data_IF_709655473137
#
_entry.id   IF_709655473137
#
_cell.length_a   1.000
_cell.length_b   1.000
_cell.length_c   1.000
_cell.angle_alpha   90.00
_cell.angle_beta   90.00
_cell.angle_gamma   90.00
#
_symmetry.space_group_name_H-M   'P 1'
#
loop_
_entity.id
_entity.type
_entity.pdbx_description
1 polymer ?
#
# COMPACT_ATOMS: atom_id res chain seq x y z
N UNK A 1 5.12 6.22 12.21
CA UNK A 1 4.23 4.98 12.11
C UNK A 1 4.44 4.43 11.13
N UNK A 2 4.15 2.96 11.32
CA UNK A 2 4.90 1.69 10.59
C UNK A 2 3.83 1.60 9.54
N UNK A 3 4.23 1.66 8.16
CA UNK A 3 3.22 1.14 7.25
C UNK A 3 4.02 -0.13 6.09
N UNK A 4 3.09 -1.03 6.61
CA UNK A 4 3.84 -2.35 5.21
C UNK A 4 3.66 -2.04 4.07
N UNK A 5 4.36 -2.08 3.15
CA UNK A 5 3.78 -2.43 1.78
C UNK A 5 4.12 -3.99 1.13
N UNK A 6 2.81 -4.18 0.70
CA UNK A 6 2.49 -5.25 0.74
C UNK A 6 2.45 -5.39 -0.83
N UNK A 7 1.75 -6.79 -1.31
CA UNK A 7 1.27 -7.14 -2.46
C UNK A 7 2.19 -8.08 -3.70
N UNK A 8 1.80 -8.24 -5.18
CA UNK A 8 2.40 -9.39 -5.65
C UNK A 8 4.16 -9.06 -5.93
N UNK A 9 4.56 -10.00 -6.37
CA UNK A 9 5.89 -9.92 -6.69
C UNK A 9 6.04 -8.75 -7.97
N UNK A 10 6.68 -7.76 -8.32
CA UNK A 10 7.42 -7.03 -9.29
C UNK A 10 6.28 -5.99 -9.72
N UNK A 11 5.21 -5.70 -8.16
CA UNK A 11 4.19 -4.67 -8.47
C UNK A 11 4.69 -3.37 -8.25
N UNK A 12 6.48 -3.27 -8.07
CA UNK A 12 6.78 -2.19 -7.12
C UNK A 12 6.68 -1.62 -6.35
N UNK A 13 6.32 -2.47 -5.42
CA UNK A 13 7.04 -1.74 -3.84
C UNK A 13 8.26 -1.24 -3.55
N UNK A 14 9.65 -2.31 -4.15
CA UNK A 14 10.89 -1.42 -3.23
C UNK A 14 10.97 -0.16 -4.53
N UNK A 15 10.60 -0.29 -5.81
CA UNK A 15 10.86 1.01 -6.30
C UNK A 15 9.82 2.26 -5.88
N UNK A 16 8.68 2.17 -4.82
CA UNK A 16 7.71 3.15 -4.29
C UNK A 16 8.43 3.41 -3.57
N UNK A 17 9.35 2.67 -2.63
CA UNK A 17 10.03 3.21 -1.44
C UNK A 17 11.15 3.69 -1.83
N UNK A 18 11.84 3.83 -2.93
CA UNK A 18 13.01 4.41 -3.47
C UNK A 18 12.44 5.65 -3.92
N UNK A 19 11.59 5.91 -4.56
CA UNK A 19 10.63 7.05 -4.50
C UNK A 19 10.41 8.17 -3.81
N UNK A 20 10.03 7.44 -2.41
CA UNK A 20 9.93 7.92 -1.33
C UNK A 20 10.68 8.72 -0.57
N UNK A 21 12.10 7.80 -0.61
CA UNK A 21 12.99 8.19 0.23
C UNK A 21 13.69 9.67 -0.72
N UNK A 22 13.54 9.13 -2.17
CA UNK A 22 14.34 10.38 -3.33
C UNK A 22 13.54 11.84 -3.31
N UNK A 23 12.21 11.84 -2.67
CA UNK A 23 11.47 12.77 -2.64
C UNK A 23 11.47 13.13 -1.44
N UNK A 24 11.52 12.56 -0.63
CA UNK A 24 12.09 13.25 1.18
C UNK A 24 13.41 13.65 1.16
N UNK A 25 14.47 13.64 0.18
CA UNK A 25 15.90 13.43 0.57
C UNK A 25 16.51 12.99 1.06
N UNK A 26 15.52 11.73 1.48
CA UNK A 26 17.28 10.82 2.43
C UNK A 26 17.97 10.00 1.83
N UNK A 27 17.97 10.32 0.20
CA UNK A 27 18.19 9.48 -0.89
C UNK A 27 18.90 10.89 -1.61
N UNK A 28 19.48 10.65 -2.42
CA UNK A 28 20.28 11.81 -3.62
C UNK A 28 20.03 11.24 -4.91
N UNK A 29 20.05 10.00 -5.19
CA UNK A 29 19.38 9.16 -6.59
C UNK A 29 18.63 8.00 -6.21
N UNK A 30 17.86 7.88 -7.49
CA UNK A 30 17.05 6.70 -7.26
C UNK A 30 17.52 5.40 -7.28
N UNK A 31 17.63 4.12 -6.91
CA UNK A 31 18.00 3.37 -6.78
C UNK A 31 17.39 2.27 -7.73
N UNK A 32 17.77 1.18 -8.31
CA UNK A 32 17.10 0.24 -9.08
C UNK A 32 17.38 -1.47 -8.65
N UNK A 33 16.00 -1.89 -8.77
CA UNK A 33 16.79 -3.02 -8.23
C UNK A 33 17.02 -3.92 -9.32
N UNK A 34 17.16 -3.76 -10.68
CA UNK A 34 18.02 -4.43 -12.03
C UNK A 34 19.41 -4.12 -11.79
N UNK A 35 19.71 -2.62 -11.02
CA UNK A 35 21.41 -2.05 -10.72
C UNK A 35 21.71 -2.92 -9.68
N UNK A 36 21.03 -3.03 -8.51
CA UNK A 36 21.03 -4.38 -6.85
C UNK A 36 21.99 -3.22 -6.34
N UNK A 37 21.54 -1.92 -6.27
CA UNK A 37 21.29 -0.25 -5.43
C UNK A 37 20.46 0.11 -4.76
N UNK A 38 18.99 -0.58 -4.62
CA UNK A 38 18.28 -0.13 -3.59
C UNK A 38 18.33 0.04 -2.16
N UNK A 39 17.72 0.42 -1.34
CA UNK A 39 17.76 0.77 -0.13
C UNK A 39 18.04 -0.70 1.07
N UNK A 40 16.44 -1.11 0.14
CA UNK A 40 15.97 -2.48 0.91
C UNK A 40 16.52 -3.73 0.77
N UNK A 41 17.05 -3.88 -0.46
CA UNK A 41 17.83 -4.71 -0.88
C UNK A 41 19.36 -4.89 -0.85
N UNK A 42 19.72 -5.13 0.50
CA UNK A 42 20.99 -4.92 0.61
C UNK A 42 21.43 -6.32 0.96
N UNK A 43 20.90 -7.54 1.09
CA UNK A 43 21.68 -8.74 1.10
C UNK A 43 22.28 -9.16 -0.39
N UNK A 44 23.25 -10.01 -0.21
CA UNK A 44 23.88 -10.37 -1.64
C UNK A 44 22.92 -11.35 -2.40
N UNK A 45 21.53 -11.78 -1.73
CA UNK A 45 21.27 -12.74 -2.26
C UNK A 45 19.77 -12.25 -3.01
N UNK A 46 19.75 -11.26 -2.35
CA UNK A 46 18.53 -10.21 -3.27
C UNK A 46 19.19 -9.67 -4.40
N UNK A 47 19.94 -9.17 -4.14
CA UNK A 47 21.06 -8.17 -5.22
C UNK A 47 21.29 -9.17 -6.63
N UNK A 48 21.48 -10.55 -6.06
CA UNK A 48 21.79 -11.36 -6.87
C UNK A 48 19.96 -11.92 -8.05
N UNK A 49 19.34 -12.22 -6.93
CA UNK A 49 18.31 -12.55 -7.51
C UNK A 49 16.83 -11.16 -8.31
N UNK A 50 17.33 -10.05 -7.89
CA UNK A 50 16.95 -8.94 -8.28
C UNK A 50 14.94 -8.98 -7.57
N UNK A 51 15.26 -9.71 -6.66
CA UNK A 51 14.20 -9.56 -5.67
C UNK A 51 14.34 -9.70 -4.26
N UNK A 52 13.46 -9.06 -3.12
CA UNK A 52 13.01 -8.84 -1.71
C UNK A 52 13.26 -10.30 -1.36
N UNK A 53 14.04 -10.77 -0.15
CA UNK A 53 13.75 -12.37 0.07
C UNK A 53 13.10 -11.86 1.83
N UNK A 54 13.87 -10.51 2.09
CA UNK A 54 13.36 -10.86 4.04
C UNK A 54 12.65 -9.10 3.92
N UNK A 55 11.99 -8.90 5.11
CA UNK A 55 11.62 -7.39 5.07
C UNK A 55 12.40 -6.85 5.49
N UNK A 56 12.24 -5.59 4.70
CA UNK A 56 13.39 -4.34 5.38
C UNK A 56 12.39 -2.99 5.97
N UNK A 57 13.34 -2.52 6.90
CA UNK A 57 12.14 -1.16 7.60
C UNK A 57 13.25 0.18 7.20
N UNK A 58 12.20 0.60 6.47
CA UNK A 58 13.34 2.05 5.97
C UNK A 58 12.76 3.57 6.68
N UNK A 59 13.15 4.30 7.66
CA UNK A 59 12.61 5.32 7.92
C UNK A 59 12.60 6.75 6.93
N UNK A 60 11.60 7.15 7.03
CA UNK A 60 11.20 8.15 5.98
C UNK A 60 10.49 9.45 6.93
N UNK A 61 10.91 10.76 6.86
CA UNK A 61 10.88 11.88 7.69
C UNK A 61 9.85 12.56 6.58
N UNK A 62 8.57 13.04 6.88
CA UNK A 62 7.69 13.75 6.38
C UNK A 62 7.14 14.66 7.33
N UNK A 63 7.07 15.89 6.66
CA UNK A 63 6.28 17.04 7.39
C UNK A 63 6.41 16.63 8.92
N UNK A 64 7.26 16.87 9.60
CA UNK A 64 7.80 16.38 10.76
C UNK A 64 7.14 14.93 11.29
N UNK A 65 6.40 14.38 10.70
CA UNK A 65 6.25 12.70 10.95
C UNK A 65 7.38 11.97 10.65
N UNK A 66 7.77 11.31 11.91
CA UNK A 66 8.40 9.55 11.44
C UNK A 66 7.37 8.66 10.40
N UNK A 67 7.56 8.11 9.20
CA UNK A 67 7.81 6.80 9.04
C UNK A 67 8.12 6.18 8.69
N UNK A 68 7.98 4.71 9.07
CA UNK A 68 8.96 3.40 8.81
C UNK A 68 8.32 2.72 8.11
N UNK A 69 8.58 2.77 6.63
CA UNK A 69 7.99 1.51 5.85
C UNK A 69 8.67 0.72 5.85
N UNK A 70 8.08 -0.63 5.99
CA UNK A 70 8.11 -1.84 5.70
C UNK A 70 8.09 -2.62 4.17
N UNK A 71 9.41 -2.60 3.88
CA UNK A 71 9.50 -3.04 2.41
C UNK A 71 9.26 -4.52 2.85
N UNK A 72 8.26 -5.54 2.09
CA UNK A 72 8.22 -6.68 1.98
C UNK A 72 8.03 -7.41 0.73
N UNK A 73 8.59 -8.95 1.15
CA UNK A 73 9.34 -9.96 -0.04
C UNK A 73 7.70 -10.02 -0.90
N UNK A 74 7.43 -9.61 -2.09
CA UNK A 74 6.33 -10.01 -3.05
C UNK A 74 6.27 -11.64 -3.81
N UNK A 75 7.04 -12.65 -3.29
CA UNK A 75 7.15 -13.92 -3.63
C UNK A 75 6.18 -14.60 -2.22
N UNK A 76 5.16 -15.68 -2.78
CA UNK A 76 4.50 -16.34 -1.44
C UNK A 76 5.80 -17.40 -0.62
N UNK A 77 6.92 -18.22 -1.25
CA UNK A 77 7.94 -18.67 -0.02
C UNK A 77 8.20 -17.95 1.08
N UNK A 78 8.15 -16.26 0.77
CA UNK A 78 8.18 -15.61 1.98
C UNK A 78 7.72 -14.97 2.80
N UNK A 79 6.32 -15.75 2.66
CA UNK A 79 4.64 -15.39 3.40
C UNK A 79 5.24 -14.81 5.10
N UNK A 80 6.14 -15.48 5.85
CA UNK A 80 6.39 -15.14 7.04
C UNK A 80 6.66 -14.09 7.33
N UNK A 81 7.67 -13.36 6.58
CA UNK A 81 8.01 -12.53 6.75
C UNK A 81 7.24 -10.95 6.14
N UNK A 82 6.27 -11.54 5.33
CA UNK A 82 4.89 -10.30 5.04
C UNK A 82 4.36 -10.34 6.57
N UNK A 83 3.63 -11.29 7.30
CA UNK A 83 2.79 -11.80 8.37
C UNK A 83 3.44 -10.70 9.26
N UNK A 84 5.05 -10.86 9.45
CA UNK A 84 5.89 -10.28 10.55
C UNK A 84 5.63 -8.65 10.58
N UNK A 85 5.76 -8.42 9.22
CA UNK A 85 5.41 -6.75 8.81
C UNK A 85 3.90 -6.30 9.31
N UNK A 86 3.05 -6.95 8.63
CA UNK A 86 1.73 -7.04 9.05
C UNK A 86 1.73 -6.74 10.65
N UNK A 87 1.78 -7.36 11.23
CA UNK A 87 2.03 -7.65 12.87
C UNK A 87 2.70 -6.42 13.38
N UNK A 88 3.74 -5.68 12.99
CA UNK A 88 4.41 -4.79 13.23
C UNK A 88 4.22 -3.26 12.58
N UNK A 89 3.11 -3.45 12.15
CA UNK A 89 2.87 -2.28 11.28
C UNK A 89 1.37 -1.48 11.96
N UNK A 90 0.70 -0.34 11.91
CA UNK A 90 -0.41 0.04 11.83
C UNK A 90 -0.86 0.49 10.68
N UNK A 91 -0.81 0.30 9.52
CA UNK A 91 -1.30 0.51 8.29
C UNK A 91 -0.44 -0.48 7.23
N UNK A 92 -1.24 -0.66 5.99
CA UNK A 92 -0.78 -1.59 5.05
C UNK A 92 -0.90 -0.37 3.88
N UNK A 93 -0.19 -0.58 2.86
CA UNK A 93 -0.49 -0.40 1.16
C UNK A 93 0.17 -1.81 0.88
N UNK A 94 -1.42 -1.57 -0.34
CA UNK A 94 -1.10 -2.89 -1.28
C UNK A 94 -0.97 -2.27 -2.52
N UNK A 95 0.26 -2.96 -2.96
CA UNK A 95 0.54 -2.52 -4.61
C UNK A 95 -0.03 -3.06 -5.72
N UNK A 96 -0.38 -2.32 -6.40
CA UNK A 96 -1.30 -3.79 -7.83
C UNK A 96 -1.03 -2.51 -9.43
N UNK A 97 -0.33 -3.43 -10.10
CA UNK A 97 0.31 -3.39 -11.04
C UNK A 97 -1.07 -3.24 -12.00
N UNK A 98 -0.95 -1.57 -12.73
CA UNK A 98 -2.45 -1.49 -13.52
C UNK A 98 -2.60 -1.93 -14.60
N UNK A 99 -1.26 -2.80 -15.27
CA UNK A 99 -1.48 -3.62 -16.28
C UNK A 99 -1.83 -5.02 -16.01
N UNK A 100 -1.97 -5.57 -15.12
CA UNK A 100 -1.66 -6.76 -14.40
C UNK A 100 -2.94 -7.13 -13.49
N UNK A 101 -3.63 -6.16 -12.98
CA UNK A 101 -4.74 -6.01 -12.26
C UNK A 101 -4.46 -6.43 -10.84
N UNK A 102 -5.24 -7.23 -10.79
CA UNK A 102 -5.50 -8.38 -9.14
C UNK A 102 -5.05 -9.53 -9.53
N UNK A 103 -3.95 -9.86 -8.67
CA UNK A 103 -2.55 -10.98 -8.63
C UNK A 103 -3.27 -12.00 -7.31
N UNK A 104 -2.84 -12.93 -7.50
CA UNK A 104 -2.87 -14.00 -6.35
C UNK A 104 -2.08 -13.24 -4.99
N UNK A 105 -1.12 -12.85 -4.94
CA UNK A 105 -0.08 -11.71 -4.23
C UNK A 105 -1.35 -10.95 -3.95
N UNK A 106 -1.68 -9.73 -4.72
CA UNK A 106 -3.02 -8.96 -3.89
C UNK A 106 -3.52 -9.65 -3.35
N UNK A 107 -4.78 -10.61 -3.53
CA UNK A 107 -5.58 -11.19 -2.87
C UNK A 107 -4.93 -11.76 -1.67
N UNK A 108 -3.86 -12.58 -1.62
CA UNK A 108 -3.24 -13.23 -0.17
C UNK A 108 -3.07 -11.78 0.79
N UNK A 109 -2.05 -10.66 0.20
CA UNK A 109 -1.73 -9.64 0.63
C UNK A 109 -3.39 -8.91 1.66
N UNK A 110 -4.00 -8.88 0.75
CA UNK A 110 -5.97 -8.20 1.47
C UNK A 110 -6.24 -9.57 2.47
N UNK A 111 -5.86 -10.43 2.05
CA UNK A 111 -6.88 -11.72 3.16
C UNK A 111 -6.08 -11.52 4.62
N UNK A 112 -4.62 -11.28 4.49
CA UNK A 112 -3.52 -11.02 5.36
C UNK A 112 -3.94 -9.77 6.18
N UNK A 113 -3.96 -8.67 5.76
CA UNK A 113 -4.39 -7.62 6.17
C UNK A 113 -5.80 -7.56 7.31
N UNK A 114 -6.84 -8.13 6.15
CA UNK A 114 -7.53 -8.62 7.48
C UNK A 114 -7.72 -9.35 8.50
N UNK A 115 -7.44 -10.71 8.18
CA UNK A 115 -7.20 -11.90 9.20
C UNK A 115 -6.43 -10.49 10.55
N UNK A 116 -5.19 -9.69 10.62
CA UNK A 116 -4.88 -8.87 11.39
C UNK A 116 -5.91 -7.86 11.55
N UNK A 117 -7.07 -7.36 11.16
CA UNK A 117 -7.31 -5.95 10.92
C UNK A 117 -6.68 -4.96 11.10
N UNK A 118 -5.38 -5.00 9.92
CA UNK A 118 -4.98 -3.96 9.25
C UNK A 118 -5.78 -2.78 8.32
N UNK A 119 -5.81 -1.56 8.89
CA UNK A 119 -5.99 -0.44 8.06
C UNK A 119 -4.99 -0.46 6.65
N UNK A 120 -6.08 -0.43 5.36
CA UNK A 120 -5.48 -0.95 3.96
C UNK A 120 -5.49 0.12 2.64
N UNK A 121 -4.52 0.51 2.27
CA UNK A 121 -4.49 0.95 1.16
C UNK A 121 -4.67 0.58 -0.42
N UNK A 122 -5.36 0.39 -0.98
CA UNK A 122 -4.81 -0.08 -2.68
C UNK A 122 -4.20 1.40 -3.24
N UNK A 123 -2.56 0.89 -3.95
CA UNK A 123 -1.60 2.00 -4.62
C UNK A 123 -1.84 1.30 -6.11
N UNK A 124 -2.39 1.61 -6.99
CA UNK A 124 -2.77 1.67 -8.43
C UNK A 124 -1.09 2.00 -9.13
N UNK A 125 -0.27 1.23 -9.39
CA UNK A 125 1.28 1.68 -9.66
C UNK A 125 1.13 1.70 -11.27
N UNK A 126 2.11 1.48 -11.87
CA UNK A 126 2.43 1.49 -13.23
C UNK A 126 1.19 1.98 -14.15
N UNK A 127 0.85 3.14 -14.24
CA UNK A 127 -0.25 3.85 -14.78
C UNK A 127 0.43 4.31 -16.41
N UNK A 128 1.69 4.48 -16.41
CA UNK A 128 2.33 4.95 -17.33
C UNK A 128 2.62 4.28 -18.51
N UNK A 129 2.30 3.13 -18.04
CA UNK A 129 2.07 1.87 -19.37
C UNK A 129 0.88 2.33 -20.61
N UNK A 130 1.28 1.55 -21.59
CA UNK A 130 0.25 1.20 -23.19
C UNK A 130 -1.03 0.62 -22.22
N UNK A 131 -2.22 0.70 -22.62
CA UNK A 131 -3.33 -0.09 -22.55
C UNK A 131 -3.60 -0.26 -20.81
N UNK A 132 -3.50 0.59 -20.15
CA UNK A 132 -4.07 0.57 -18.78
C UNK A 132 -5.31 1.38 -18.54
N UNK A 133 -6.35 0.72 -18.11
CA UNK A 133 -7.57 1.39 -17.41
C UNK A 133 -7.53 1.60 -16.20
N UNK A 134 -6.96 2.53 -15.62
CA UNK A 134 -7.54 2.78 -13.82
C UNK A 134 -8.74 2.23 -13.54
N UNK A 135 -9.97 3.29 -14.14
CA UNK A 135 -11.23 2.81 -13.69
C UNK A 135 -11.60 1.82 -13.86
N UNK A 136 -10.98 0.48 -14.47
CA UNK A 136 -11.66 -0.86 -14.93
C UNK A 136 -10.53 -1.41 -13.52
N UNK A 137 -9.46 -1.11 -13.21
CA UNK A 137 -8.99 -1.71 -11.90
C UNK A 137 -9.37 -1.30 -10.79
N UNK A 138 -9.94 -0.15 -10.73
CA UNK A 138 -10.45 0.35 -9.30
C UNK A 138 -11.89 -0.25 -9.13
N UNK A 139 -12.63 -0.39 -10.14
CA UNK A 139 -14.13 -1.29 -10.45
C UNK A 139 -13.82 -2.93 -10.23
N UNK A 140 -12.60 -2.80 -10.58
CA UNK A 140 -12.39 -5.00 -10.15
C UNK A 140 -11.99 -4.76 -8.62
N UNK A 141 -10.95 -3.67 -8.45
CA UNK A 141 -11.11 -4.03 -6.92
C UNK A 141 -12.32 -3.64 -6.11
N UNK A 142 -13.46 -2.82 -6.33
CA UNK A 142 -14.69 -3.10 -5.81
C UNK A 142 -15.38 -4.30 -5.88
N UNK A 143 -15.67 -4.71 -6.99
CA UNK A 143 -16.20 -6.06 -7.00
C UNK A 143 -15.80 -7.27 -6.58
N UNK A 144 -14.17 -7.32 -6.17
CA UNK A 144 -13.61 -8.58 -5.60
C UNK A 144 -13.24 -8.12 -3.87
N UNK A 145 -13.03 -6.60 -3.47
CA UNK A 145 -12.70 -6.75 -2.10
C UNK A 145 -14.32 -6.00 -1.63
N UNK A 146 -14.71 -5.29 -2.36
CA UNK A 146 -16.20 -4.39 -1.33
C UNK A 146 -16.65 -2.83 -1.89
N UNK A 147 -17.78 -3.05 -2.01
CA UNK A 147 -18.13 -1.81 -2.17
C UNK A 147 -17.51 -0.51 -1.49
N UNK A 148 -16.95 -0.75 -0.09
CA UNK A 148 -16.20 0.19 0.82
C UNK A 148 -14.83 0.74 0.29
N UNK A 149 -14.48 0.20 -1.41
CA UNK A 149 -13.35 0.66 -1.54
C UNK A 149 -13.44 1.52 -2.47
N UNK A 150 -12.85 3.22 -1.94
CA UNK A 150 -13.40 4.15 -2.22
C UNK A 150 -12.20 4.36 -3.07
N UNK A 151 -11.99 5.41 -4.04
CA UNK A 151 -11.37 5.74 -4.68
C UNK A 151 -10.44 7.85 -4.11
N UNK A 152 -9.48 7.46 -3.07
CA UNK A 152 -8.85 8.88 -2.82
C UNK A 152 -7.94 9.48 -4.13
N UNK A 153 -8.38 10.66 -4.65
CA UNK A 153 -7.54 11.99 -5.15
C UNK A 153 -7.12 13.11 -4.30
N UNK A 154 -6.27 13.62 -4.96
CA UNK A 154 -5.88 14.79 -4.17
C UNK A 154 -6.59 16.09 -5.00
N UNK A 155 -7.27 17.21 -4.05
CA UNK A 155 -7.48 17.12 -3.20
C UNK A 155 -8.66 16.18 -2.42
N UNK A 156 -8.65 15.88 -0.99
CA UNK A 156 -9.97 15.13 -0.46
C UNK A 156 -10.92 16.44 -0.01
N UNK A 157 -11.68 16.42 -0.95
CA UNK A 157 -12.92 17.65 -1.29
C UNK A 157 -14.18 16.77 -1.56
N UNK A 158 -15.02 17.59 -0.92
CA UNK A 158 -16.15 17.44 -1.86
C UNK A 158 -16.64 15.58 -1.80
N UNK A 159 -17.22 15.14 -3.46
CA UNK A 159 -17.87 14.00 -2.96
C UNK A 159 -16.62 12.58 -2.81
N UNK A 160 -15.05 12.96 -3.00
CA UNK A 160 -14.20 12.13 -2.49
C UNK A 160 -14.41 12.10 -0.76
N UNK A 161 -14.26 13.17 -0.28
CA UNK A 161 -14.34 13.61 1.45
C UNK A 161 -16.03 12.64 2.02
N UNK A 162 -17.22 12.70 1.07
CA UNK A 162 -18.31 12.15 1.47
C UNK A 162 -18.36 10.80 0.85
N UNK A 163 -18.09 9.94 0.23
CA UNK A 163 -17.57 9.08 0.01
C UNK A 163 -16.46 7.90 0.82
N UNK A 164 -15.44 8.82 1.36
CA UNK A 164 -14.35 8.33 2.20
C UNK A 164 -15.04 8.58 3.57
N UNK A 165 -15.88 9.55 3.81
CA UNK A 165 -16.40 9.44 5.71
C UNK A 165 -17.91 8.81 5.63
N UNK A 166 -18.33 8.50 4.82
CA UNK A 166 -19.68 7.01 4.19
C UNK A 166 -18.43 5.62 4.73
N UNK A 167 -17.86 5.52 3.86
CA UNK A 167 -16.87 4.00 4.04
C UNK A 167 -16.49 3.62 5.40
N UNK A 168 -15.94 4.61 5.81
CA UNK A 168 -15.54 4.93 7.62
C UNK A 168 -16.73 4.53 8.31
N UNK A 169 -17.53 5.36 7.46
CA UNK A 169 -18.85 5.11 8.94
C UNK A 169 -19.69 3.58 8.63
N UNK A 170 -19.66 2.92 7.23
CA UNK A 170 -19.84 1.49 7.54
C UNK A 170 -19.02 0.56 8.26
N UNK A 171 -17.87 1.23 8.42
CA UNK A 171 -16.65 0.11 9.17
C UNK A 171 -17.23 -0.26 10.81
N UNK A 172 -17.95 0.99 11.36
CA UNK A 172 -18.26 0.56 12.79
C UNK A 172 -19.85 1.08 13.23
N UNK A 173 -20.58 0.17 13.58
CA UNK A 173 -22.36 0.09 14.71
C UNK A 173 -22.20 1.69 15.04
N UNK A 174 -21.07 2.27 15.89
CA UNK A 174 -21.81 3.71 16.53
C UNK A 174 -20.88 4.74 15.55
N UNK A 175 -20.43 4.62 14.65
CA UNK A 175 -19.97 5.69 13.85
C UNK A 175 -20.64 5.89 12.75
N UNK A 176 -21.52 4.40 11.99
CA UNK A 176 -22.80 4.37 11.56
C UNK A 176 -24.08 5.39 11.46
N UNK A 177 -23.93 4.87 13.04
CA UNK A 177 -25.35 5.51 14.20
C UNK A 177 -24.89 7.06 13.99
N UNK A 178 -23.67 7.63 13.95
CA UNK A 178 -23.15 9.40 14.35
C UNK A 178 -23.99 9.89 12.86
N UNK A 179 -23.44 9.20 11.70
CA UNK A 179 -23.69 9.42 10.07
C UNK A 179 -24.50 9.52 10.07
N UNK A 180 -25.65 8.46 10.43
CA UNK A 180 -26.86 8.96 10.04
C UNK A 180 -27.96 10.02 11.23
N UNK A 181 -27.25 10.09 12.32
CA UNK A 181 -27.64 11.26 13.18
C UNK A 181 -26.80 12.85 12.33
N UNK A 182 -26.40 13.17 11.11
CA UNK A 182 -25.73 14.13 11.10
C UNK A 182 -24.72 14.78 11.87
N UNK A 183 -23.96 13.90 12.67
CA UNK A 183 -23.00 14.77 13.54
C UNK A 183 -21.71 14.47 12.87
N UNK A 184 -21.04 15.63 12.61
CA UNK A 184 -19.41 16.05 12.29
C UNK A 184 -18.69 15.10 12.49
N UNK A 185 -18.07 14.04 11.53
CA UNK A 185 -16.75 13.17 11.90
C UNK A 185 -15.78 14.53 11.99
N UNK A 186 -15.08 14.50 13.09
CA UNK A 186 -13.93 14.67 13.07
C UNK A 186 -12.53 14.60 12.72
N UNK A 187 -11.28 14.62 12.15
CA UNK A 187 -10.39 14.35 11.13
C UNK A 187 -9.06 13.57 12.31
N UNK A 188 -9.32 13.32 13.13
CA UNK A 188 -9.03 12.70 14.41
C UNK A 188 -9.15 11.34 14.30
#
# INVERSE_FOLDING_TARGET
RNVALVGHGGSGKTTLLEAALLSTGVISRLGRVEDGNTVSDYDKMEIEKGYSISASVVPVEYKKMKINFIDTPGYFDFVGDVNSALRACESAVILVDAFSGIQVGTEKAWNSCKEYNIPTFFLINKIDKENVDVDKVVTDLQHKFGTSVVMLSEPIEGDVRESLTEAVAESDEELLEKYFGGEEFTDE
#
